data_IF_688336793203
#
_entry.id   IF_688336793203
#
_cell.length_a   1.000
_cell.length_b   1.000
_cell.length_c   1.000
_cell.angle_alpha   90.00
_cell.angle_beta   90.00
_cell.angle_gamma   90.00
#
_symmetry.space_group_name_H-M   'P 1'
#
loop_
_entity.id
_entity.type
_entity.pdbx_description
1 polymer ?
#
# COMPACT_ATOMS: atom_id res chain seq x y z
N UNK A 1 -11.24 30.20 12.87
CA UNK A 1 -10.19 30.74 11.97
C UNK A 1 -9.74 28.94 11.72
N UNK A 2 -9.68 28.85 10.74
CA UNK A 2 -9.15 27.12 9.58
C UNK A 2 -8.14 26.95 9.72
N UNK A 3 -7.51 26.01 10.23
CA UNK A 3 -6.34 25.80 10.18
C UNK A 3 -5.81 24.76 9.69
N UNK A 4 -4.73 24.31 8.64
CA UNK A 4 -4.50 24.03 7.62
C UNK A 4 -3.09 23.45 8.36
N UNK A 5 -3.17 21.48 8.13
CA UNK A 5 -2.26 20.88 8.75
C UNK A 5 -1.73 20.31 7.59
N UNK A 6 -0.43 20.71 7.27
CA UNK A 6 0.41 19.36 5.95
C UNK A 6 0.77 18.05 6.18
N UNK A 7 0.48 17.35 5.34
CA UNK A 7 1.03 15.91 5.64
C UNK A 7 1.93 15.50 3.95
N UNK A 8 2.16 14.06 4.36
CA UNK A 8 2.29 13.16 3.43
C UNK A 8 4.13 13.48 2.80
N UNK A 9 4.43 12.88 2.26
CA UNK A 9 6.04 12.57 1.26
C UNK A 9 6.32 14.27 1.13
N UNK A 10 5.23 15.14 0.60
CA UNK A 10 5.87 16.83 0.31
C UNK A 10 5.68 17.40 1.37
N UNK A 11 5.23 17.54 2.93
CA UNK A 11 4.93 18.20 3.83
C UNK A 11 5.63 19.09 3.88
N UNK A 12 6.73 18.82 3.68
CA UNK A 12 7.74 20.17 4.03
C UNK A 12 7.80 21.40 2.78
N UNK A 13 7.03 21.11 1.96
CA UNK A 13 7.29 21.94 1.35
C UNK A 13 5.97 22.70 0.63
N UNK A 14 5.10 23.04 1.71
CA UNK A 14 3.99 23.86 2.25
C UNK A 14 3.96 24.95 3.08
N UNK A 15 4.27 25.73 2.31
CA UNK A 15 4.67 27.33 2.75
C UNK A 15 3.23 27.83 3.81
N UNK A 16 1.92 27.51 2.76
CA UNK A 16 0.69 28.03 3.62
C UNK A 16 0.07 26.55 4.49
N UNK A 17 0.88 25.89 5.06
CA UNK A 17 0.65 24.89 6.13
C UNK A 17 0.64 25.87 7.99
N UNK A 18 -0.03 25.62 8.77
CA UNK A 18 0.20 26.22 9.72
C UNK A 18 0.66 25.21 10.82
N UNK A 19 0.87 23.97 10.65
CA UNK A 19 1.51 22.99 11.28
C UNK A 19 1.60 21.83 10.09
N UNK A 20 2.83 20.76 10.32
CA UNK A 20 2.81 20.07 9.85
C UNK A 20 3.57 18.98 10.22
N UNK A 21 2.90 17.65 10.17
CA UNK A 21 1.99 15.76 10.86
C UNK A 21 2.93 15.02 9.87
N UNK A 22 3.86 14.41 10.41
CA UNK A 22 4.13 12.78 9.86
C UNK A 22 3.00 12.18 9.07
N UNK A 23 2.87 11.39 8.13
CA UNK A 23 2.00 11.22 7.36
C UNK A 23 1.67 9.16 8.34
N UNK A 24 2.59 9.01 8.82
CA UNK A 24 2.39 7.72 9.55
C UNK A 24 1.19 8.36 10.79
N UNK A 25 1.45 9.68 11.66
CA UNK A 25 0.38 10.09 12.41
C UNK A 25 -0.82 10.15 11.76
N UNK A 26 -0.74 10.84 10.74
CA UNK A 26 -2.24 10.80 10.38
C UNK A 26 -3.09 9.75 9.60
N UNK A 27 -2.28 8.74 8.78
CA UNK A 27 -2.68 7.78 8.80
C UNK A 27 -3.38 6.51 10.02
N UNK A 28 -2.43 7.09 11.14
CA UNK A 28 -2.43 6.32 12.16
C UNK A 28 -4.32 6.99 12.79
N UNK A 29 -4.04 8.26 13.02
CA UNK A 29 -5.12 9.16 13.38
C UNK A 29 -6.69 8.84 12.42
N UNK A 30 -6.38 8.65 11.18
CA UNK A 30 -7.42 8.53 10.10
C UNK A 30 -7.66 7.75 10.41
N UNK A 31 -7.19 6.38 10.44
CA UNK A 31 -7.69 5.44 10.64
C UNK A 31 -8.73 4.65 11.46
N UNK A 32 -8.08 4.82 12.50
CA UNK A 32 -8.98 4.65 13.72
C UNK A 32 -9.66 5.66 13.95
N UNK A 33 -10.60 7.04 13.67
CA UNK A 33 -11.34 7.41 13.41
C UNK A 33 -12.35 6.74 12.73
N UNK A 34 -11.97 6.37 10.92
CA UNK A 34 -12.93 5.26 10.50
C UNK A 34 -13.03 4.03 10.79
N UNK A 35 -12.28 3.53 11.67
CA UNK A 35 -12.52 2.22 11.97
C UNK A 35 -12.16 2.08 13.51
N UNK A 36 -12.52 2.63 14.30
CA UNK A 36 -12.04 2.60 16.18
C UNK A 36 -11.42 1.07 16.81
N UNK A 37 -11.53 -0.44 15.92
CA UNK A 37 -10.96 -1.07 16.17
C UNK A 37 -9.45 -1.46 15.51
N UNK A 38 -9.19 -0.04 14.71
CA UNK A 38 -7.88 -0.49 14.00
C UNK A 38 -6.93 -0.46 15.11
N UNK A 39 -6.09 -1.30 15.05
CA UNK A 39 -4.95 -1.67 15.81
C UNK A 39 -3.50 -1.42 15.02
N UNK A 40 -3.77 -2.19 13.62
CA UNK A 40 -2.38 -1.88 13.08
C UNK A 40 -3.35 -1.65 11.26
N UNK A 41 -2.32 -0.28 10.67
CA UNK A 41 -2.47 0.32 9.62
C UNK A 41 -1.29 -0.49 8.94
N UNK A 42 -2.03 -0.68 7.76
CA UNK A 42 -1.33 -1.24 6.34
C UNK A 42 -1.23 -0.20 5.45
N UNK A 43 -0.18 0.66 5.02
CA UNK A 43 -0.42 2.17 4.03
C UNK A 43 1.11 1.30 2.36
N UNK A 44 0.18 1.23 1.40
CA UNK A 44 1.05 1.42 0.57
C UNK A 44 0.93 2.62 -0.71
N UNK A 45 1.50 3.48 -0.59
CA UNK A 45 1.80 4.35 -1.44
C UNK A 45 2.57 4.00 -2.78
N UNK A 46 2.88 5.45 -3.82
CA UNK A 46 3.73 5.11 -4.83
C UNK A 46 5.01 5.26 -4.33
N UNK A 47 5.42 5.83 -3.52
CA UNK A 47 6.78 5.44 -2.93
C UNK A 47 7.29 4.66 -2.19
N UNK A 48 6.38 4.64 -1.16
CA UNK A 48 6.63 3.57 0.02
C UNK A 48 5.66 2.80 0.17
N UNK A 49 5.95 1.62 1.20
CA UNK A 49 4.93 1.03 2.16
C UNK A 49 5.47 1.15 3.59
N UNK A 50 4.33 1.15 4.54
CA UNK A 50 4.18 1.32 5.45
C UNK A 50 3.28 0.39 6.27
N UNK A 51 3.54 -0.22 7.76
CA UNK A 51 2.84 -0.85 8.57
C UNK A 51 3.10 -0.35 9.83
N UNK A 52 1.82 0.08 10.49
CA UNK A 52 1.77 1.16 11.79
C UNK A 52 0.90 0.51 12.80
N UNK A 53 1.56 0.39 13.81
CA UNK A 53 0.93 0.11 14.98
C UNK A 53 -0.10 1.12 15.80
N UNK A 54 -1.38 1.11 16.44
CA UNK A 54 -1.62 2.36 16.78
C UNK A 54 -2.49 1.60 18.44
N UNK A 55 -2.17 2.98 18.79
CA UNK A 55 -3.13 2.66 20.41
C UNK A 55 -4.78 2.87 19.74
N UNK A 56 -5.57 3.09 20.91
CA UNK A 56 -7.39 2.81 20.63
C UNK A 56 -7.29 4.53 20.93
N UNK A 57 -6.65 5.17 20.73
CA UNK A 57 -6.98 6.67 20.68
C UNK A 57 -6.23 7.48 19.04
N UNK A 58 -5.31 6.34 18.69
CA UNK A 58 -4.67 6.33 17.15
C UNK A 58 -3.51 7.00 17.17
N UNK A 59 -3.19 7.06 18.49
CA UNK A 59 -1.49 7.36 18.93
C UNK A 59 -0.72 6.82 18.42
N UNK A 60 0.42 6.77 17.56
CA UNK A 60 1.34 5.63 17.20
C UNK A 60 1.94 4.93 17.90
N UNK A 61 1.83 3.82 18.24
CA UNK A 61 3.12 2.60 19.03
C UNK A 61 4.53 2.48 18.56
N UNK A 62 4.24 2.25 17.15
CA UNK A 62 5.61 1.47 16.34
C UNK A 62 4.96 1.39 14.92
N UNK A 63 6.43 2.05 14.18
CA UNK A 63 6.03 2.08 12.70
C UNK A 63 7.39 1.38 12.30
N UNK A 64 7.10 0.39 10.96
CA UNK A 64 7.84 -0.06 10.10
C UNK A 64 7.65 0.71 8.75
N UNK A 65 8.62 0.89 7.71
CA UNK A 65 8.48 1.78 6.57
C UNK A 65 9.34 1.01 5.38
N UNK A 66 8.86 0.75 4.44
CA UNK A 66 9.72 0.03 3.61
C UNK A 66 10.22 1.59 2.33
N UNK A 67 10.70 2.43 2.50
CA UNK A 67 11.06 3.65 1.28
C UNK A 67 12.00 3.71 0.59
N UNK A 68 12.76 2.58 0.14
CA UNK A 68 14.22 2.39 -0.60
C UNK A 68 14.11 1.35 -1.25
N UNK A 69 12.84 0.18 -1.60
CA UNK A 69 12.68 -0.95 -2.51
C UNK A 69 11.14 -0.66 -3.18
N UNK A 70 11.46 -0.11 -4.27
CA UNK A 70 10.18 0.40 -5.21
C UNK A 70 9.15 -1.40 -5.54
N UNK A 71 9.93 -2.35 -5.19
CA UNK A 71 9.02 -3.68 -5.93
C UNK A 71 7.92 -3.88 -4.73
N UNK A 72 8.10 -2.93 -3.96
CA UNK A 72 6.77 -2.90 -2.55
C UNK A 72 5.77 -2.03 -2.54
N UNK A 73 5.95 -0.91 -3.85
CA UNK A 73 5.14 0.03 -3.86
C UNK A 73 4.53 0.28 -4.92
N UNK A 74 3.80 1.28 -5.32
CA UNK A 74 3.01 1.49 -6.21
C UNK A 74 4.16 2.05 -7.47
N UNK A 75 4.54 2.30 -7.45
CA UNK A 75 6.38 2.44 -8.49
C UNK A 75 6.35 1.35 -9.09
N UNK A 76 6.27 0.17 -8.26
CA UNK A 76 6.56 -1.64 -9.32
C UNK A 76 5.08 -1.22 -9.79
N UNK A 77 4.50 -1.36 -9.65
CA UNK A 77 2.91 -1.35 -10.55
C UNK A 77 2.90 -0.12 -11.68
N UNK A 78 3.19 0.87 -11.78
CA UNK A 78 3.60 2.08 -12.79
C UNK A 78 4.49 1.29 -13.73
N UNK A 79 5.96 0.90 -13.31
CA UNK A 79 6.58 0.21 -14.42
C UNK A 79 5.69 -0.96 -14.72
N UNK A 80 5.08 -2.06 -14.83
CA UNK A 80 4.62 -3.05 -15.27
C UNK A 80 3.59 -2.54 -16.11
N UNK A 81 2.83 -1.71 -15.28
CA UNK A 81 1.58 -1.15 -16.39
C UNK A 81 2.69 -0.09 -17.58
N UNK A 82 3.68 -0.16 -17.93
CA UNK A 82 4.42 0.59 -19.09
C UNK A 82 4.69 -0.54 -19.52
N UNK A 83 4.99 -1.64 -19.22
CA UNK A 83 5.65 -3.17 -19.68
C UNK A 83 4.64 -4.14 -20.59
N UNK A 84 3.43 -3.72 -19.59
CA UNK A 84 1.90 -4.13 -20.22
C UNK A 84 1.02 -3.99 -20.98
N UNK A 85 1.35 -1.90 -21.05
CA UNK A 85 0.43 -1.91 -22.05
C UNK A 85 -1.02 -1.56 -21.41
N UNK A 86 -0.86 -1.78 -19.96
CA UNK A 86 -2.27 -1.86 -18.94
C UNK A 86 -2.60 -0.17 -18.25
N UNK A 87 -3.92 0.30 -18.12
CA UNK A 87 -3.88 1.31 -16.73
C UNK A 87 -3.63 0.34 -15.50
N UNK A 88 -3.06 1.45 -14.42
CA UNK A 88 -3.10 0.78 -13.26
C UNK A 88 -4.73 -0.04 -12.78
N UNK A 89 -5.83 0.35 -13.16
CA UNK A 89 -7.46 -0.22 -12.80
C UNK A 89 -7.10 -1.73 -13.60
N UNK A 90 -6.91 -1.33 -15.16
CA UNK A 90 -6.78 -2.61 -15.65
C UNK A 90 -5.88 -3.72 -15.38
N UNK A 91 -4.65 -3.31 -14.82
CA UNK A 91 -3.40 -4.19 -13.73
C UNK A 91 -4.46 -5.27 -12.98
N UNK A 92 -5.10 -4.13 -12.05
CA UNK A 92 -6.29 -4.73 -10.67
C UNK A 92 -7.43 -6.04 -10.94
N UNK A 93 -7.69 -5.51 -12.03
CA UNK A 93 -8.99 -6.44 -12.58
C UNK A 93 -8.23 -7.85 -13.36
N UNK A 94 -6.87 -7.78 -14.05
CA UNK A 94 -6.43 -8.87 -14.78
C UNK A 94 -5.73 -9.32 -13.95
N UNK A 95 -5.13 -8.71 -13.01
CA UNK A 95 -4.27 -9.80 -10.97
C UNK A 95 -5.49 -10.59 -11.01
N UNK A 96 -6.32 -10.11 -10.47
CA UNK A 96 -7.39 -11.05 -10.25
C UNK A 96 -8.22 -11.96 -11.05
N UNK A 97 -8.06 -12.00 -12.08
CA UNK A 97 -8.43 -13.35 -13.05
C UNK A 97 -7.23 -14.08 -13.29
N UNK A 98 -5.69 -13.73 -12.78
CA UNK A 98 -4.61 -14.74 -13.39
C UNK A 98 -4.50 -15.37 -12.44
N UNK A 99 -3.79 -16.27 -12.87
CA UNK A 99 -2.72 -17.37 -12.59
C UNK A 99 -1.55 -16.36 -11.86
N UNK A 100 -1.00 -16.95 -10.67
CA UNK A 100 0.03 -16.14 -9.94
C UNK A 100 1.12 -16.73 -10.62
N UNK A 101 2.12 -16.08 -12.08
CA UNK A 101 3.03 -16.14 -12.73
C UNK A 101 4.36 -16.03 -11.25
N UNK A 102 5.44 -17.42 -11.29
CA UNK A 102 6.49 -16.81 -10.08
C UNK A 102 7.18 -15.82 -10.73
N UNK A 103 7.59 -14.93 -9.82
CA UNK A 103 8.33 -13.73 -9.88
C UNK A 103 9.00 -13.64 -8.88
N UNK A 104 10.35 -14.07 -9.28
CA UNK A 104 11.75 -14.36 -8.48
C UNK A 104 12.40 -13.62 -8.00
N UNK A 105 12.72 -11.97 -8.74
CA UNK A 105 13.28 -10.74 -8.26
C UNK A 105 12.89 -10.48 -7.12
N UNK A 106 13.72 -9.86 -6.32
CA UNK A 106 13.22 -9.00 -5.34
C UNK A 106 13.05 -7.64 -5.72
N UNK A 107 14.60 -7.20 -6.69
CA UNK A 107 14.27 -5.73 -6.87
C UNK A 107 13.56 -5.79 -8.37
N UNK A 108 12.90 -4.35 -8.70
CA UNK A 108 11.69 -3.99 -9.18
C UNK A 108 12.62 -3.81 -10.59
N UNK A 109 14.14 -3.28 -10.74
CA UNK A 109 14.81 -3.69 -11.77
C UNK A 109 15.17 -4.94 -12.41
N UNK A 110 15.42 -5.77 -11.97
CA UNK A 110 15.91 -7.05 -12.15
C UNK A 110 14.36 -7.57 -12.52
N UNK A 111 13.21 -7.39 -11.66
CA UNK A 111 11.72 -8.34 -12.11
C UNK A 111 11.48 -7.51 -13.50
N UNK A 112 12.22 -6.35 -13.99
CA UNK A 112 11.56 -5.52 -15.56
C UNK A 112 11.96 -6.85 -16.18
N UNK A 113 13.25 -7.05 -15.89
CA UNK A 113 13.74 -8.71 -17.22
C UNK A 113 13.18 -9.37 -16.64
N UNK A 114 12.82 -9.86 -15.82
CA UNK A 114 12.05 -11.37 -15.61
C UNK A 114 10.90 -11.11 -16.20
N UNK A 115 9.92 -10.00 -16.20
CA UNK A 115 8.74 -10.01 -16.64
C UNK A 115 8.88 -10.27 -18.09
N UNK A 116 9.59 -9.01 -18.76
CA UNK A 116 9.81 -9.47 -20.36
C UNK A 116 10.25 -10.78 -20.54
N UNK A 117 11.36 -11.39 -19.96
CA UNK A 117 11.14 -12.60 -20.36
C UNK A 117 10.30 -14.05 -19.90
N UNK A 118 9.01 -13.36 -19.22
CA UNK A 118 7.83 -14.19 -18.66
C UNK A 118 7.20 -14.23 -20.09
N UNK A 119 6.83 -13.01 -20.39
CA UNK A 119 6.26 -12.39 -21.35
C UNK A 119 6.70 -13.03 -23.45
N UNK A 120 7.99 -13.01 -23.05
CA UNK A 120 8.75 -13.73 -24.57
C UNK A 120 8.29 -15.28 -24.13
N UNK A 121 8.15 -15.54 -23.51
CA UNK A 121 8.14 -17.29 -23.42
C UNK A 121 6.32 -17.38 -23.46
N UNK A 122 5.31 -16.16 -23.69
CA UNK A 122 3.83 -16.37 -24.11
C UNK A 122 3.08 -16.54 -22.69
N UNK A 123 3.94 -16.35 -21.88
CA UNK A 123 2.67 -16.34 -20.08
C UNK A 123 1.81 -15.24 -20.40
N UNK A 124 0.54 -15.14 -19.85
CA UNK A 124 -0.24 -14.36 -20.39
C UNK A 124 -0.22 -13.24 -19.23
N UNK A 125 -0.46 -12.05 -19.52
CA UNK A 125 0.08 -10.90 -19.20
C UNK A 125 -0.81 -10.78 -17.58
N UNK A 126 -1.88 -11.28 -17.31
CA UNK A 126 -2.95 -11.49 -16.42
C UNK A 126 -2.03 -12.38 -15.69
N UNK A 127 -1.77 -13.16 -15.86
CA UNK A 127 -0.53 -14.56 -14.87
C UNK A 127 0.57 -13.50 -14.06
N UNK A 128 1.00 -12.56 -14.76
CA UNK A 128 2.43 -11.99 -14.94
C UNK A 128 1.94 -10.71 -14.05
N UNK A 129 0.45 -10.03 -13.77
CA UNK A 129 0.01 -9.26 -13.23
C UNK A 129 -0.18 -9.61 -11.93
N UNK A 130 -1.12 -11.01 -11.66
CA UNK A 130 -1.10 -11.82 -10.38
C UNK A 130 -0.41 -12.44 -9.25
N UNK A 131 0.80 -12.30 -10.70
CA UNK A 131 2.66 -13.12 -9.83
C UNK A 131 2.74 -11.68 -9.18
N UNK A 132 2.80 -10.26 -10.10
CA UNK A 132 3.10 -9.13 -9.13
C UNK A 132 2.58 -8.55 -7.78
N UNK A 133 1.70 -8.73 -8.12
CA UNK A 133 0.68 -8.44 -7.16
C UNK A 133 0.95 -9.44 -5.56
N UNK A 134 0.95 -10.55 -5.95
CA UNK A 134 0.95 -11.31 -5.14
C UNK A 134 2.77 -10.93 -4.56
N UNK A 135 3.90 -11.27 -5.01
CA UNK A 135 4.94 -10.41 -4.93
C UNK A 135 5.05 -9.31 -3.98
N UNK A 136 4.01 -8.22 -3.79
CA UNK A 136 4.34 -7.17 -3.59
C UNK A 136 3.12 -7.61 -1.95
N UNK A 137 1.96 -8.37 -1.87
CA UNK A 137 1.35 -8.82 -0.74
C UNK A 137 2.15 -9.74 0.03
N UNK A 138 3.34 -10.49 -0.29
CA UNK A 138 4.14 -10.78 0.25
C UNK A 138 4.93 -10.05 0.79
N UNK A 139 5.69 -8.88 0.58
CA UNK A 139 6.19 -8.16 1.17
C UNK A 139 5.55 -7.71 2.21
N UNK A 140 4.45 -7.17 2.30
CA UNK A 140 3.68 -6.21 2.98
C UNK A 140 3.10 -7.55 3.95
N UNK A 141 3.09 -8.17 4.02
CA UNK A 141 3.41 -9.57 4.97
C UNK A 141 4.53 -9.75 5.78
N UNK A 142 5.57 -9.68 5.23
CA UNK A 142 6.98 -9.95 5.59
C UNK A 142 7.28 -8.59 7.00
N UNK A 143 6.85 -7.40 5.94
CA UNK A 143 6.99 -6.62 6.80
C UNK A 143 6.40 -6.33 8.32
N UNK A 144 4.90 -6.38 8.02
CA UNK A 144 3.88 -7.08 9.14
C UNK A 144 4.19 -7.95 10.01
N UNK A 145 4.93 -8.95 9.77
CA UNK A 145 5.23 -10.21 10.59
C UNK A 145 6.14 -9.75 11.52
N UNK A 146 7.16 -8.37 11.43
CA UNK A 146 7.89 -7.70 12.72
C UNK A 146 7.14 -7.19 13.40
N UNK A 147 5.64 -6.35 13.21
CA UNK A 147 4.76 -6.00 14.13
C UNK A 147 3.85 -6.49 14.67
N UNK A 148 3.55 -6.93 16.40
CA UNK A 148 2.22 -7.67 16.13
C UNK A 148 1.06 -7.46 15.79
N UNK A 149 0.33 -8.05 15.02
CA UNK A 149 -0.56 -7.64 14.87
C UNK A 149 -2.11 -8.08 15.55
N UNK A 150 -2.69 -7.12 16.08
CA UNK A 150 -3.38 -7.04 17.72
C UNK A 150 -4.47 -5.81 17.05
N UNK A 151 -6.11 -5.90 17.44
CA UNK A 151 -6.98 -5.49 16.88
C UNK A 151 -7.44 -5.55 15.35
N UNK A 152 -7.48 -5.07 14.36
CA UNK A 152 -8.15 -4.90 13.51
C UNK A 152 -7.04 -4.26 12.41
N UNK A 153 -7.10 -4.55 11.28
CA UNK A 153 -5.89 -4.36 10.47
C UNK A 153 -6.57 -2.93 9.11
N UNK A 154 -6.43 -2.23 8.76
CA UNK A 154 -6.40 -0.93 8.13
C UNK A 154 -6.24 -0.90 6.91
N UNK A 155 -6.56 -0.84 5.08
CA UNK A 155 -5.64 -0.76 4.42
C UNK A 155 -5.24 0.07 3.74
N UNK A 156 -4.72 1.10 3.89
CA UNK A 156 -4.72 2.84 3.21
C UNK A 156 -3.97 2.48 1.85
N UNK A 157 -3.64 4.26 1.37
CA UNK A 157 -2.96 4.29 0.07
C UNK A 157 -3.65 4.20 -1.04
N UNK A 158 -2.38 4.36 -1.72
CA UNK A 158 -3.34 3.69 -3.63
C UNK A 158 -3.77 2.33 -4.06
N UNK A 159 -2.64 1.59 -3.65
CA UNK A 159 -3.30 0.20 -3.71
C UNK A 159 -4.66 -0.52 -3.14
N UNK A 160 -5.23 0.22 -2.49
CA UNK A 160 -6.26 0.05 -1.46
C UNK A 160 -7.37 0.25 -2.43
N UNK A 161 -7.36 1.01 -3.43
CA UNK A 161 -8.49 1.09 -4.31
C UNK A 161 -8.64 -0.24 -5.21
N UNK A 162 -7.67 -1.46 -5.18
CA UNK A 162 -8.03 -2.07 -6.05
C UNK A 162 -8.53 -3.33 -5.07
N UNK A 163 -9.64 -3.54 -5.52
CA UNK A 163 -10.37 -4.68 -4.84
C UNK A 163 -9.78 -5.87 -4.78
N UNK A 164 -9.52 -6.40 -5.91
CA UNK A 164 -8.46 -7.96 -6.02
C UNK A 164 -6.97 -7.67 -4.87
N UNK A 165 -6.39 -6.75 -5.03
CA UNK A 165 -5.28 -6.50 -3.76
C UNK A 165 -5.54 -6.16 -2.92
N UNK A 166 -6.44 -5.93 -1.99
CA UNK A 166 -7.42 -6.17 -0.77
C UNK A 166 -7.65 -7.32 -0.05
N UNK A 167 -8.23 -7.75 -1.52
CA UNK A 167 -8.44 -10.17 -1.42
C UNK A 167 -7.58 -10.99 -1.11
N UNK A 168 -6.20 -10.11 -1.56
CA UNK A 168 -4.85 -10.94 -1.84
C UNK A 168 -4.31 -10.37 -1.02
N UNK A 169 -4.15 -9.54 -0.41
CA UNK A 169 -3.25 -8.79 1.01
C UNK A 169 -4.28 -9.41 1.90
N UNK A 170 -5.61 -9.51 2.43
CA UNK A 170 -5.74 -10.38 3.57
C UNK A 170 -5.62 -12.10 3.57
N UNK A 171 -5.82 -12.49 2.08
CA UNK A 171 -5.31 -13.83 2.18
C UNK A 171 -3.92 -14.09 2.54
N UNK A 172 -3.01 -13.36 2.17
CA UNK A 172 -1.70 -13.32 2.77
C UNK A 172 -1.50 -13.35 3.97
N UNK A 173 -2.02 -12.00 4.18
CA UNK A 173 -2.18 -11.82 5.84
C UNK A 173 -2.96 -13.13 6.44
N UNK A 174 -3.77 -13.51 6.55
CA UNK A 174 -4.50 -14.72 7.29
C UNK A 174 -5.74 -14.23 8.03
N UNK A 175 -5.58 -12.90 7.84
CA UNK A 175 -6.48 -11.85 8.49
C UNK A 175 -7.69 -10.49 7.74
N UNK A 176 -8.51 -10.51 7.98
CA UNK A 176 -9.34 -9.77 7.05
C UNK A 176 -9.09 -8.09 7.53
N UNK A 177 -8.43 -7.19 6.09
CA UNK A 177 -8.65 -5.69 5.90
C UNK A 177 -9.44 -4.80 6.08
N UNK A 178 -10.05 -3.99 6.66
CA UNK A 178 -10.51 -3.08 6.41
C UNK A 178 -10.22 -2.04 5.31
N UNK A 179 -11.33 -1.45 4.20
CA UNK A 179 -10.56 -0.82 3.57
C UNK A 179 -11.55 0.20 3.45
N UNK A 180 -10.80 1.71 3.72
CA UNK A 180 -12.08 2.96 3.53
C UNK A 180 -12.80 3.46 2.10
N UNK A 181 -13.57 3.48 2.45
CA UNK A 181 -14.29 4.49 1.04
C UNK A 181 -13.19 5.34 0.04
N UNK A 182 -12.34 5.69 0.63
CA UNK A 182 -11.37 6.82 0.07
C UNK A 182 -9.81 6.46 0.72
N UNK A 183 -9.48 5.47 0.58
CA UNK A 183 -8.50 4.81 0.79
C UNK A 183 -7.33 5.69 1.21
N UNK A 184 -6.89 6.51 -0.42
CA UNK A 184 -6.03 7.43 -0.49
C UNK A 184 -5.92 8.91 0.47
N UNK A 185 -7.25 8.89 1.05
CA UNK A 185 -7.34 10.63 1.95
C UNK A 185 -7.30 10.19 3.33
N UNK A 186 -7.00 8.90 3.81
CA UNK A 186 -7.26 8.73 4.60
C UNK A 186 -6.49 9.78 5.68
N UNK A 187 -4.88 10.13 5.20
CA UNK A 187 -3.62 10.80 5.91
C UNK A 187 -4.03 11.81 5.95
N UNK A 188 -5.07 12.31 4.88
CA UNK A 188 -5.69 14.23 4.84
C UNK A 188 -7.10 14.45 5.99
N UNK A 189 -7.29 12.93 6.23
CA UNK A 189 -8.58 12.61 7.14
C UNK A 189 -8.03 12.82 8.39
N UNK A 190 -6.99 12.37 8.45
CA UNK A 190 -6.42 12.17 10.11
C UNK A 190 -5.61 13.98 10.40
N UNK A 191 -4.73 14.21 9.44
CA UNK A 191 -4.43 15.77 9.44
C UNK A 191 -5.57 16.40 9.77
N UNK A 192 -6.60 16.32 9.71
CA UNK A 192 -7.70 17.11 10.04
C UNK A 192 -8.10 17.23 11.14
N UNK A 193 -7.75 16.22 11.90
CA UNK A 193 -8.22 15.86 13.03
C UNK A 193 -7.16 16.04 14.42
N UNK A 194 -5.57 16.72 13.60
CA UNK A 194 -4.94 17.11 14.53
C UNK A 194 -4.49 18.69 14.28
#
# INVERSE_FOLDING_TARGET
ASRIVGTGYGRISLPFADKVVTEITCHARGAVHLFPGTGVVLDIGGQDSKVISTAPDGSVQDFLMNDKCAAGTGRFLQVLSGILGMELAELGEAAGRGKPAAISSMCAVFAETEIIGLLARGTPPADIAAGVFRSIARRMRGLAARIPLRGECTFTGGLATSPSFSRLLSEELGVPVNVPEYPQLVGAIGAALI
#
